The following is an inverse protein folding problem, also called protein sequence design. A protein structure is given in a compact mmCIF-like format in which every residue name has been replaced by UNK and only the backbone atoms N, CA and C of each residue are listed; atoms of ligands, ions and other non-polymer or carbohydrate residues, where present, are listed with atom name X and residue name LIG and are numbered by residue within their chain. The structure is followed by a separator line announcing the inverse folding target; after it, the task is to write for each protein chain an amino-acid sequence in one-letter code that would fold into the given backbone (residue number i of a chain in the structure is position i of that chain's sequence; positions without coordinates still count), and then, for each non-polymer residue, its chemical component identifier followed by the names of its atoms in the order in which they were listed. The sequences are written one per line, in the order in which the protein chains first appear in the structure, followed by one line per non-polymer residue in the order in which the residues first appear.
data_IF_529889498862
#
_entry.id   IF_529889498862
#
_cell.length_a   1.000
_cell.length_b   1.000
_cell.length_c   1.000
_cell.angle_alpha   90.00
_cell.angle_beta   90.00
_cell.angle_gamma   90.00
#
_symmetry.space_group_name_H-M   'P 1'
#
loop_
_entity.id
_entity.type
_entity.pdbx_description
1 polymer ?
#
# COMPACT_ATOMS: atom_id res chain seq x y z
N UNK A 1 36.75 19.93 -4.26
CA UNK A 1 35.96 19.08 -3.15
C UNK A 1 34.75 19.33 -3.60
N UNK A 2 34.82 17.80 -3.83
CA UNK A 2 32.97 17.59 -4.51
C UNK A 2 32.31 17.42 -2.76
N UNK A 3 31.43 18.35 -3.23
CA UNK A 3 29.90 18.26 -2.01
C UNK A 3 29.94 16.65 -1.98
N UNK A 4 29.58 16.40 -1.05
CA UNK A 4 29.27 14.83 -0.65
C UNK A 4 27.40 15.47 -0.63
N UNK A 5 26.82 14.91 -1.39
CA UNK A 5 25.05 14.93 -1.23
C UNK A 5 24.87 14.03 -0.37
N UNK A 6 24.22 14.32 0.81
CA UNK A 6 23.79 13.37 1.72
C UNK A 6 22.70 13.04 1.05
N UNK A 7 22.87 11.94 1.17
CA UNK A 7 21.28 11.19 0.32
C UNK A 7 20.14 11.40 0.86
N UNK A 8 18.92 11.58 -0.09
CA UNK A 8 18.10 11.89 0.52
C UNK A 8 17.18 10.79 1.06
N UNK A 9 17.14 10.63 2.63
CA UNK A 9 16.64 9.72 3.43
C UNK A 9 14.93 9.76 2.98
N UNK A 10 14.34 9.21 1.98
CA UNK A 10 12.99 8.99 1.87
C UNK A 10 12.86 7.81 2.75
N UNK A 11 11.62 7.45 2.57
CA UNK A 11 11.23 5.92 3.11
C UNK A 11 11.55 5.03 2.51
N UNK A 12 10.70 5.25 1.00
CA UNK A 12 11.52 4.32 0.18
C UNK A 12 13.68 3.91 -0.01
N UNK A 13 13.63 4.74 0.30
CA UNK A 13 15.23 4.66 -0.23
C UNK A 13 16.10 4.36 1.09
N UNK A 14 15.33 4.25 2.21
CA UNK A 14 15.74 3.58 3.78
C UNK A 14 15.38 2.35 3.53
N UNK A 15 14.09 1.40 2.92
CA UNK A 15 13.66 0.17 2.87
C UNK A 15 15.15 -0.28 1.92
N UNK A 16 15.19 0.19 0.70
CA UNK A 16 16.26 -0.31 -0.44
C UNK A 16 17.29 -0.64 0.37
N UNK A 17 17.69 0.36 1.64
CA UNK A 17 19.13 0.74 2.18
C UNK A 17 19.41 -0.92 3.00
N UNK A 18 18.17 -0.57 4.04
CA UNK A 18 17.98 -2.01 4.95
C UNK A 18 17.93 -3.16 4.12
N UNK A 19 17.55 -3.61 2.71
CA UNK A 19 17.16 -4.46 2.29
C UNK A 19 18.39 -4.92 1.49
N UNK A 20 19.52 -4.32 1.16
CA UNK A 20 20.70 -4.25 0.70
C UNK A 20 21.90 -4.71 1.77
N UNK A 21 21.46 -4.50 2.99
CA UNK A 21 22.59 -4.24 4.53
C UNK A 21 22.29 -5.42 5.17
N UNK A 22 20.90 -5.83 4.61
CA UNK A 22 20.38 -7.24 6.07
C UNK A 22 19.89 -8.21 5.27
N UNK A 23 19.05 -8.26 4.05
CA UNK A 23 18.97 -9.43 2.66
C UNK A 23 17.95 -9.90 3.57
N UNK A 24 18.74 -11.34 3.89
CA UNK A 24 17.61 -12.05 4.36
C UNK A 24 17.37 -12.20 5.92
N UNK A 25 17.86 -11.45 6.64
CA UNK A 25 17.11 -11.36 8.05
C UNK A 25 15.91 -10.63 8.14
N UNK A 26 15.25 -11.67 9.11
CA UNK A 26 13.79 -11.10 9.45
C UNK A 26 13.49 -9.78 9.77
N UNK A 27 12.65 -9.25 8.89
CA UNK A 27 12.12 -7.73 9.05
C UNK A 27 10.33 -7.27 9.38
N UNK A 28 9.84 -8.06 9.61
CA UNK A 28 8.21 -8.52 9.27
C UNK A 28 7.86 -9.52 10.02
N UNK A 29 7.33 -9.94 10.77
CA UNK A 29 6.15 -10.64 11.08
C UNK A 29 4.98 -10.69 11.26
N UNK A 30 3.99 -11.72 10.72
CA UNK A 30 2.32 -11.19 10.65
C UNK A 30 1.87 -12.42 10.07
N UNK A 31 0.73 -12.72 10.41
CA UNK A 31 -0.17 -14.02 10.22
C UNK A 31 1.02 -15.25 10.40
N UNK A 32 1.73 -15.24 11.21
CA UNK A 32 2.06 -16.92 11.76
C UNK A 32 3.69 -16.94 10.68
N UNK A 33 3.91 -16.17 10.03
CA UNK A 33 5.08 -15.73 9.29
C UNK A 33 5.97 -14.99 9.35
N UNK A 34 7.29 -15.16 8.95
CA UNK A 34 8.24 -13.90 9.04
C UNK A 34 8.66 -13.95 7.25
N UNK A 35 8.74 -12.70 7.01
CA UNK A 35 9.37 -11.97 5.61
C UNK A 35 10.46 -11.38 6.35
N UNK A 36 11.94 -11.73 5.48
CA UNK A 36 12.51 -11.22 5.31
C UNK A 36 12.92 -9.36 4.44
N UNK A 37 13.93 -8.73 5.18
CA UNK A 37 14.01 -7.11 4.29
C UNK A 37 13.92 -7.44 2.66
N UNK A 38 14.81 -8.24 2.34
CA UNK A 38 14.54 -8.72 0.64
C UNK A 38 13.08 -8.70 0.54
N UNK A 39 12.25 -9.68 1.35
CA UNK A 39 11.25 -9.97 0.54
C UNK A 39 10.08 -8.75 0.99
N UNK A 40 10.43 -8.02 1.88
CA UNK A 40 9.19 -6.71 2.28
C UNK A 40 9.68 -5.99 1.08
N UNK A 41 10.55 -5.60 0.62
CA UNK A 41 10.79 -4.78 -0.66
C UNK A 41 10.57 -5.43 -1.51
N UNK A 42 10.26 -6.24 -2.14
CA UNK A 42 9.77 -6.98 -3.28
C UNK A 42 8.57 -6.98 -3.25
N UNK A 43 7.73 -7.34 -2.34
CA UNK A 43 6.47 -7.47 -2.32
C UNK A 43 6.16 -5.75 -2.28
N UNK A 44 6.43 -4.82 -1.71
CA UNK A 44 6.28 -3.21 -1.81
C UNK A 44 6.34 -2.79 -3.26
N UNK A 45 7.42 -3.16 -4.02
CA UNK A 45 7.84 -3.24 -5.35
C UNK A 45 6.77 -3.59 -6.21
N UNK A 46 6.27 -4.95 -5.60
CA UNK A 46 5.38 -5.58 -6.50
C UNK A 46 3.67 -4.54 -6.31
N UNK A 47 3.33 -3.98 -5.16
CA UNK A 47 2.18 -2.71 -4.83
C UNK A 47 2.31 -2.01 -5.57
N UNK A 48 3.53 -1.49 -5.35
CA UNK A 48 3.70 -0.07 -6.00
C UNK A 48 3.66 -0.11 -7.70
N UNK A 49 4.51 -1.53 -8.32
CA UNK A 49 4.23 -1.49 -9.88
C UNK A 49 2.42 -1.62 -10.04
N UNK A 50 1.81 -2.23 -9.29
CA UNK A 50 0.21 -2.29 -9.49
C UNK A 50 -0.86 -0.78 -9.91
N UNK A 51 -0.01 -0.13 -8.67
CA UNK A 51 -0.38 1.54 -8.54
C UNK A 51 0.09 2.72 -9.90
N UNK A 52 1.21 1.94 -10.18
CA UNK A 52 1.72 2.94 -11.64
C UNK A 52 0.78 2.06 -12.99
N UNK A 53 0.89 1.33 -13.09
CA UNK A 53 -0.14 0.46 -14.38
C UNK A 53 -1.41 0.93 -14.40
N UNK A 54 -1.94 0.88 -12.48
CA UNK A 54 -3.73 1.48 -12.58
C UNK A 54 -3.46 2.93 -12.95
N UNK A 55 -2.34 4.22 -13.18
CA UNK A 55 -2.24 5.17 -13.89
C UNK A 55 -2.62 5.90 -11.96
N UNK A 56 -1.90 5.51 -10.85
CA UNK A 56 -2.11 6.01 -9.86
C UNK A 56 -0.41 7.26 -10.40
N UNK A 57 -1.10 8.69 -9.67
CA UNK A 57 -0.03 9.50 -9.93
C UNK A 57 0.93 9.90 -8.76
N UNK A 58 1.83 10.80 -9.11
CA UNK A 58 2.51 11.55 -8.05
C UNK A 58 1.91 12.43 -7.04
N UNK A 59 1.92 11.96 -5.73
CA UNK A 59 1.38 12.73 -4.89
C UNK A 59 -0.52 12.41 -4.96
N UNK A 60 -0.93 11.02 -5.15
CA UNK A 60 -2.55 11.25 -5.31
C UNK A 60 -2.64 10.04 -3.82
N UNK A 61 -3.21 10.03 -3.06
CA UNK A 61 -3.30 8.90 -2.14
C UNK A 61 -3.87 7.94 -1.96
N UNK A 62 -3.16 7.24 -1.66
CA UNK A 62 -3.62 5.59 -1.12
C UNK A 62 -4.08 5.47 0.46
N UNK A 63 -5.48 4.88 0.62
CA UNK A 63 -5.91 5.19 1.95
C UNK A 63 -6.30 3.51 2.30
N UNK A 64 -5.74 3.38 3.73
CA UNK A 64 -5.58 1.99 4.64
C UNK A 64 -6.50 1.68 5.33
N UNK A 65 -7.62 1.01 5.24
CA UNK A 65 -8.27 0.97 5.94
C UNK A 65 -8.37 -0.73 6.45
N UNK A 66 -7.20 -1.35 7.26
CA UNK A 66 -7.27 -2.63 7.79
C UNK A 66 -6.96 -2.81 8.86
N UNK A 67 -7.32 -3.83 9.69
CA UNK A 67 -6.23 -4.13 11.10
C UNK A 67 -4.66 -4.39 10.88
N UNK A 68 -3.94 -4.57 11.34
CA UNK A 68 -2.65 -5.38 11.63
C UNK A 68 -2.83 -6.64 10.47
N UNK A 69 -1.73 -7.04 9.15
CA UNK A 69 -1.62 -7.81 9.01
C UNK A 69 -0.09 -7.37 7.83
N UNK A 70 0.19 -8.23 7.11
CA UNK A 70 0.91 -7.88 6.29
C UNK A 70 1.10 -7.02 4.99
N UNK A 71 -0.09 -7.22 4.80
CA UNK A 71 -1.00 -6.25 3.54
C UNK A 71 -0.63 -5.04 3.62
N UNK A 72 -0.48 -4.78 5.51
CA UNK A 72 -0.69 -3.04 5.67
C UNK A 72 0.53 -2.67 5.24
N UNK A 73 1.66 -2.92 5.82
CA UNK A 73 3.18 -2.32 5.69
C UNK A 73 3.52 -2.32 4.37
N UNK A 74 2.87 -3.53 3.61
CA UNK A 74 3.62 -3.97 1.95
C UNK A 74 2.44 -2.61 1.28
N UNK A 75 1.55 -2.18 1.46
CA UNK A 75 0.54 -1.50 0.72
C UNK A 75 0.81 0.23 1.41
N UNK A 76 1.54 0.48 2.64
CA UNK A 76 2.05 1.45 2.88
C UNK A 76 3.36 1.82 2.07
N UNK A 77 4.31 1.13 2.63
CA UNK A 77 5.66 1.41 1.39
C UNK A 77 5.90 0.97 0.15
N UNK A 78 4.77 0.59 -0.35
CA UNK A 78 4.61 0.40 -1.90
C UNK A 78 3.55 1.28 -2.46
N UNK A 79 3.10 2.09 -1.64
CA UNK A 79 2.12 3.53 -1.82
C UNK A 79 3.38 4.47 -2.25
N UNK A 80 4.42 4.32 -1.36
CA UNK A 80 5.32 5.34 -0.97
C UNK A 80 6.34 5.19 -2.08
N UNK A 81 6.83 4.30 -2.67
CA UNK A 81 7.59 3.83 -3.85
C UNK A 81 7.08 4.01 -5.37
N UNK A 82 5.61 4.26 -5.26
CA UNK A 82 4.64 4.57 -6.31
C UNK A 82 4.51 6.25 -6.04
N UNK A 83 5.14 7.20 -5.55
CA UNK A 83 5.60 8.22 -4.71
C UNK A 83 3.97 8.81 -4.28
N UNK A 84 2.95 7.78 -3.99
CA UNK A 84 1.86 8.48 -3.24
C UNK A 84 2.21 8.51 -1.94
N UNK A 85 0.83 9.42 -1.12
CA UNK A 85 0.64 10.07 0.17
C UNK A 85 -0.16 8.78 0.60
N UNK A 86 0.21 8.29 1.67
CA UNK A 86 -0.57 7.34 2.27
C UNK A 86 -1.65 7.92 3.73
N UNK A 87 -2.86 7.35 3.43
CA UNK A 87 -3.73 7.83 4.59
C UNK A 87 -3.88 7.08 5.15
N UNK A 88 -3.57 6.25 6.35
CA UNK A 88 -3.83 5.25 7.38
C UNK A 88 -5.39 5.50 8.07
N UNK A 89 -6.09 4.68 7.98
CA UNK A 89 -7.34 4.99 8.47
C UNK A 89 -7.72 3.55 10.19
N UNK A 90 -7.96 4.62 10.92
CA UNK A 90 -8.49 4.02 12.11
C UNK A 90 -9.72 2.41 11.87
N UNK A 91 -9.41 1.40 12.11
CA UNK A 91 -10.46 0.29 11.55
C UNK A 91 -11.53 0.34 13.14
N UNK A 92 -12.24 1.22 14.09
CA UNK A 92 -12.79 1.42 14.52
C UNK A 92 -13.69 2.91 14.10
N UNK A 93 -13.47 3.29 13.08
CA UNK A 93 -14.40 4.07 12.13
C UNK A 93 -15.04 3.80 11.83
N UNK A 94 -16.57 4.30 11.75
CA UNK A 94 -18.16 4.27 10.94
C UNK A 94 -17.39 4.07 9.75
N UNK A 95 -17.99 3.64 9.00
CA UNK A 95 -18.77 3.98 7.92
C UNK A 95 -18.60 5.81 6.86
N UNK A 96 -19.32 5.77 7.60
CA UNK A 96 -19.51 7.51 7.54
C UNK A 96 -18.24 8.45 7.66
N UNK A 97 -17.50 7.62 8.72
CA UNK A 97 -16.20 8.85 9.03
C UNK A 97 -15.14 8.16 8.01
N UNK A 98 -15.25 7.00 7.50
CA UNK A 98 -14.27 6.50 6.38
C UNK A 98 -14.73 6.82 5.78
N UNK A 99 -16.17 7.14 4.84
CA UNK A 99 -16.34 7.82 3.84
C UNK A 99 -16.11 9.03 3.76
N UNK A 100 -15.72 10.24 4.59
CA UNK A 100 -15.37 11.57 4.91
C UNK A 100 -13.82 11.57 4.73
N UNK A 101 -13.28 10.50 5.61
CA UNK A 101 -11.92 10.73 5.27
C UNK A 101 -11.33 10.59 4.08
N UNK A 102 -11.95 9.21 3.19
CA UNK A 102 -12.09 9.15 1.68
C UNK A 102 -12.39 10.28 0.86
N UNK A 103 -13.32 11.18 0.98
CA UNK A 103 -13.77 11.96 0.34
C UNK A 103 -12.72 13.35 0.27
N UNK A 104 -12.33 13.81 1.55
CA UNK A 104 -11.79 14.77 1.93
C UNK A 104 -10.10 14.42 1.29
N UNK A 105 -9.41 13.60 1.69
CA UNK A 105 -8.19 13.12 0.71
C UNK A 105 -8.32 12.63 0.15
N UNK A 106 -9.55 13.24 -1.05
CA UNK A 106 -9.48 12.74 -2.83
C UNK A 106 -8.74 11.33 -3.26
N UNK A 107 -8.74 10.14 -2.19
CA UNK A 107 -8.13 8.85 -1.92
C UNK A 107 -8.58 8.46 -3.49
N UNK A 108 -7.54 7.74 -4.22
CA UNK A 108 -7.65 7.24 -5.58
C UNK A 108 -7.53 5.49 -5.35
N UNK A 109 -6.82 4.97 -4.70
CA UNK A 109 -6.96 3.54 -3.98
C UNK A 109 -7.20 3.50 -2.85
N UNK A 110 -8.32 2.45 -1.81
CA UNK A 110 -8.30 1.75 -0.71
C UNK A 110 -8.04 0.97 -0.69
N UNK A 111 -7.05 0.31 -0.24
CA UNK A 111 -6.57 -1.19 1.08
C UNK A 111 -7.78 -1.29 1.89
N UNK A 112 -8.35 -2.03 1.69
CA UNK A 112 -9.39 -2.67 2.98
C UNK A 112 -9.66 -3.85 3.33
N UNK A 113 -9.81 -4.04 4.21
CA UNK A 113 -10.47 -5.55 4.79
C UNK A 113 -11.98 -5.99 4.21
N UNK A 114 -11.93 -6.48 4.09
CA UNK A 114 -13.82 -7.15 3.73
C UNK A 114 -14.28 -7.26 5.02
N UNK A 115 -14.70 -8.68 5.44
CA UNK A 115 -15.12 -9.07 7.04
C UNK A 115 -14.31 -8.50 7.80
N UNK A 116 -14.95 -7.86 8.91
CA UNK A 116 -14.27 -7.62 9.84
C UNK A 116 -14.93 -7.23 10.86
N UNK A 117 -14.82 -7.73 12.20
CA UNK A 117 -16.35 -8.04 13.25
C UNK A 117 -17.44 -7.88 13.32
N UNK A 118 -17.81 -8.90 12.38
CA UNK A 118 -19.21 -9.46 12.08
C UNK A 118 -19.89 -8.30 10.79
N UNK A 119 -18.89 -7.51 10.38
CA UNK A 119 -19.33 -6.62 8.67
C UNK A 119 -18.21 -6.43 7.68
N UNK A 120 -19.25 -6.56 6.77
CA UNK A 120 -18.25 -6.07 5.29
C UNK A 120 -17.69 -4.49 5.49
N UNK A 121 -16.85 -4.41 5.14
CA UNK A 121 -15.90 -2.97 5.17
C UNK A 121 -16.50 -2.39 4.08
N UNK A 122 -16.50 -3.27 3.13
CA UNK A 122 -16.39 -2.96 1.44
C UNK A 122 -17.99 -2.81 1.19
N UNK A 123 -18.68 -3.36 1.51
CA UNK A 123 -20.14 -3.97 1.05
C UNK A 123 -20.86 -2.30 1.68
N UNK A 124 -20.42 -2.08 3.09
CA UNK A 124 -20.66 -1.08 3.31
C UNK A 124 -20.65 0.83 2.65
N UNK A 125 -19.83 0.57 1.76
CA UNK A 125 -19.27 2.13 1.34
C UNK A 125 -20.42 2.29 0.23
N UNK A 126 -20.66 3.58 0.42
CA UNK A 126 -21.19 4.08 -0.82
C UNK A 126 -20.31 4.57 -1.88
N UNK A 127 -19.63 4.00 -2.68
CA UNK A 127 -18.70 4.30 -3.70
C UNK A 127 -19.43 5.24 -4.76
N UNK A 128 -20.33 5.71 -4.58
CA UNK A 128 -21.05 6.43 -5.63
C UNK A 128 -20.85 8.21 -5.37
N UNK A 129 -20.87 8.01 -3.51
CA UNK A 129 -20.07 9.34 -2.79
C UNK A 129 -19.22 9.80 -3.41
N UNK A 130 -18.14 8.50 -3.74
CA UNK A 130 -16.55 8.39 -3.94
C UNK A 130 -16.09 8.94 -5.11
N UNK A 131 -16.34 9.92 -5.73
CA UNK A 131 -15.79 10.02 -7.30
C UNK A 131 -14.33 9.69 -7.72
N UNK A 132 -13.71 10.39 -6.70
CA UNK A 132 -11.95 10.12 -6.67
C UNK A 132 -11.88 8.49 -6.71
N UNK A 133 -11.93 7.80 -5.92
CA UNK A 133 -11.89 6.51 -5.80
C UNK A 133 -12.02 5.53 -6.76
N UNK A 134 -11.11 4.96 -7.35
CA UNK A 134 -10.93 4.46 -8.41
C UNK A 134 -10.73 2.77 -8.36
N UNK A 135 -10.04 2.02 -7.28
CA UNK A 135 -10.26 0.86 -6.73
C UNK A 135 -9.42 0.66 -5.65
N UNK A 136 -10.71 -0.39 -5.25
CA UNK A 136 -10.19 -1.06 -3.80
C UNK A 136 -10.23 -1.98 -3.65
N UNK A 137 -8.33 -2.46 -2.92
CA UNK A 137 -7.93 -3.84 -3.13
C UNK A 137 -8.83 -4.04 -1.69
N UNK A 138 -9.31 -5.23 -1.56
CA UNK A 138 -9.99 -6.05 -0.69
C UNK A 138 -8.69 -6.75 -0.25
N UNK A 139 -8.57 -7.19 1.08
CA UNK A 139 -8.13 -8.12 1.71
C UNK A 139 -8.45 -8.99 3.04
N UNK A 140 -8.56 -10.04 2.88
CA UNK A 140 -8.98 -10.95 3.70
C UNK A 140 -8.11 -11.30 5.63
N UNK A 141 -8.81 -10.57 6.26
CA UNK A 141 -8.07 -10.77 7.82
C UNK A 141 -9.13 -12.10 8.79
N UNK A 142 -10.34 -12.60 7.73
CA UNK A 142 -11.13 -13.28 8.36
C UNK A 142 -11.04 -14.49 7.75
N UNK A 143 -11.19 -15.89 8.37
CA UNK A 143 -11.65 -17.44 7.76
C UNK A 143 -13.10 -16.88 6.80
N UNK A 144 -12.97 -17.70 5.40
CA UNK A 144 -14.00 -17.51 4.68
C UNK A 144 -14.35 -15.99 4.17
N UNK A 145 -13.15 -15.16 4.24
CA UNK A 145 -13.45 -13.38 3.19
C UNK A 145 -12.51 -14.43 2.41
N UNK A 146 -12.82 -13.39 1.12
CA UNK A 146 -11.76 -13.87 -0.05
C UNK A 146 -11.02 -12.33 -0.50
N UNK A 147 -9.66 -12.52 -0.88
CA UNK A 147 -8.74 -11.69 -1.28
C UNK A 147 -8.48 -11.09 -2.13
N UNK A 148 -8.69 -10.07 -2.69
CA UNK A 148 -8.36 -9.53 -4.32
C UNK A 148 -6.95 -9.15 -3.98
N UNK A 149 -6.15 -9.40 -3.63
CA UNK A 149 -5.03 -8.52 -2.97
C UNK A 149 -3.81 -9.23 -4.33
N UNK A 150 -3.93 -10.74 -4.55
CA UNK A 150 -3.24 -11.09 -5.98
C UNK A 150 -3.43 -10.43 -7.11
N UNK A 151 -4.54 -10.50 -7.14
CA UNK A 151 -5.54 -9.83 -8.40
C UNK A 151 -4.80 -8.45 -8.60
N UNK A 152 -4.62 -7.76 -8.06
CA UNK A 152 -4.50 -6.29 -7.82
C UNK A 152 -2.87 -5.88 -8.31
N UNK A 153 -1.82 -6.78 -7.11
CA UNK A 153 -0.56 -6.86 -7.78
C UNK A 153 0.33 -7.18 -8.93
N UNK A 154 -0.74 -7.99 -9.82
CA UNK A 154 -0.67 -8.69 -10.53
C UNK A 154 -0.87 -7.79 -12.18
N UNK A 155 -1.44 -6.58 -12.09
CA UNK A 155 -1.66 -5.32 -12.51
C UNK A 155 -0.17 -5.19 -13.29
N UNK A 156 0.76 -4.93 -11.93
CA UNK A 156 2.27 -4.53 -11.83
C UNK A 156 2.95 -5.47 -12.92
N UNK A 157 2.75 -6.13 -13.41
CA UNK A 157 3.84 -7.01 -13.87
C UNK A 157 4.20 -7.12 -14.90
N UNK A 158 3.54 -5.60 -15.72
CA UNK A 158 4.63 -5.21 -16.71
C UNK A 158 5.50 -3.90 -16.79
N UNK A 159 5.22 -3.43 -15.59
CA UNK A 159 6.01 -2.20 -14.99
C UNK A 159 7.37 -2.56 -14.53
N UNK A 160 8.22 -1.93 -15.35
CA UNK A 160 9.95 -1.81 -14.90
C UNK A 160 10.22 -1.52 -14.06
N UNK A 161 11.48 -2.16 -13.29
CA UNK A 161 11.70 -1.65 -11.88
C UNK A 161 12.60 0.17 -11.99
N UNK A 162 12.84 0.20 -13.14
CA UNK A 162 13.12 1.44 -13.61
C UNK A 162 12.25 2.95 -13.42
N UNK A 163 11.13 2.60 -13.78
CA UNK A 163 9.78 3.04 -13.69
C UNK A 163 9.33 3.12 -12.43
N UNK A 164 9.35 2.34 -11.42
CA UNK A 164 9.28 2.47 -10.35
C UNK A 164 10.46 2.88 -9.36
N UNK A 165 11.95 3.25 -9.77
CA UNK A 165 12.75 3.86 -9.32
C UNK A 165 12.52 5.54 -9.59
N UNK A 166 12.24 5.69 -10.91
CA UNK A 166 11.92 7.17 -11.15
C UNK A 166 10.76 7.99 -10.38
N UNK A 167 9.83 6.56 -9.92
CA UNK A 167 8.06 7.44 -9.35
C UNK A 167 8.91 7.73 -7.87
N UNK A 168 9.98 6.41 -7.34
CA UNK A 168 10.30 6.90 -6.10
C UNK A 168 11.27 8.09 -5.65
N UNK A 169 11.66 8.63 -6.37
CA UNK A 169 13.08 9.86 -6.69
C UNK A 169 11.89 11.11 -6.92
N UNK A 170 10.96 10.96 -7.68
CA UNK A 170 10.25 12.20 -7.67
C UNK A 170 9.28 12.86 -6.53
#
# INVERSE_FOLDING_TARGET
ESAQQTPELTIPAALDQAAARFGERDALYADGSWLSFSELRAHARRFAAALIALGVEHGQRVAIWSPNSWHWPIACLGGQYAGAAVVPMNTRYTVDEATDILQRSHARVLVSVGKFLGTDRIEQLDTSSLPDLRHIVRVAVEDGDESGWDAFVAHGDGVSDGDIDTRKAA
#
